data_IF_180754337954
#
_entry.id   IF_180754337954
#
_cell.length_a   1.000
_cell.length_b   1.000
_cell.length_c   1.000
_cell.angle_alpha   90.00
_cell.angle_beta   90.00
_cell.angle_gamma   90.00
#
_symmetry.space_group_name_H-M   'P 1'
#
loop_
_entity.id
_entity.type
_entity.pdbx_description
1 polymer ?
#
# COMPACT_ATOMS: atom_id res chain seq x y z
N UNK A 1 -7.65 1.56 -3.94
CA UNK A 1 -5.85 1.87 -3.98
C UNK A 1 -5.66 3.46 -4.30
N UNK A 2 -6.16 3.91 -4.98
CA UNK A 2 -5.79 5.08 -6.03
C UNK A 2 -6.53 6.31 -4.86
N UNK A 3 -7.70 6.27 -3.92
CA UNK A 3 -8.24 6.87 -2.74
C UNK A 3 -7.14 7.05 -1.50
N UNK A 4 -7.08 5.75 -1.42
CA UNK A 4 -5.80 5.73 -0.12
C UNK A 4 -3.66 6.82 -0.61
N UNK A 5 -3.38 6.23 -1.64
CA UNK A 5 -2.87 6.61 -2.02
C UNK A 5 -3.13 8.84 -2.07
N UNK A 6 -4.03 9.29 -2.81
CA UNK A 6 -4.48 10.55 -2.68
C UNK A 6 -4.72 11.23 -1.56
N UNK A 7 -4.86 10.28 -0.42
CA UNK A 7 -5.20 10.61 0.90
C UNK A 7 -4.26 10.74 1.84
N UNK A 8 -3.25 10.03 1.83
CA UNK A 8 -2.18 9.41 2.58
C UNK A 8 -0.78 9.85 2.53
N UNK A 9 -0.30 9.41 1.31
CA UNK A 9 0.65 9.51 0.45
C UNK A 9 1.63 10.71 0.88
N UNK A 10 2.97 10.77 0.77
CA UNK A 10 3.70 11.62 0.06
C UNK A 10 3.05 12.45 -1.27
N UNK A 11 3.84 14.03 -1.07
CA UNK A 11 3.83 14.36 -2.81
C UNK A 11 4.17 13.90 -3.40
N UNK A 12 5.83 13.37 -3.19
CA UNK A 12 6.55 12.37 -3.98
C UNK A 12 5.85 10.74 -4.45
N UNK A 13 5.51 10.57 -3.33
CA UNK A 13 4.58 8.89 -4.24
C UNK A 13 2.92 9.52 -5.20
N UNK A 14 2.73 10.75 -4.57
CA UNK A 14 1.58 10.48 -5.26
C UNK A 14 1.64 10.91 -6.68
N UNK A 15 2.98 12.17 -7.12
CA UNK A 15 3.26 12.18 -8.52
C UNK A 15 3.92 11.02 -9.05
N UNK A 16 4.24 10.40 -8.41
CA UNK A 16 4.71 8.27 -8.86
C UNK A 16 4.07 7.72 -9.33
N UNK A 17 2.75 7.46 -8.80
CA UNK A 17 2.11 6.47 -8.33
C UNK A 17 0.44 6.95 -9.13
N UNK A 18 -0.19 7.86 -9.14
CA UNK A 18 -1.76 8.62 -9.15
C UNK A 18 -1.86 8.59 -10.54
N UNK A 19 -0.82 9.15 -11.41
CA UNK A 19 -0.78 9.12 -12.67
C UNK A 19 -1.62 7.64 -14.11
N UNK A 20 -0.69 7.26 -13.74
CA UNK A 20 -0.31 5.68 -14.22
C UNK A 20 -1.92 5.11 -13.70
N UNK A 21 -2.15 5.37 -12.38
CA UNK A 21 -3.25 4.43 -11.66
C UNK A 21 -4.63 5.35 -12.61
N UNK A 22 -4.62 6.72 -12.30
CA UNK A 22 -5.40 7.15 -13.03
C UNK A 22 -5.81 7.01 -14.33
N UNK A 23 -4.37 6.85 -15.52
CA UNK A 23 -4.96 6.18 -16.86
C UNK A 23 -5.07 4.66 -17.05
N UNK A 24 -5.37 4.27 -16.08
CA UNK A 24 -5.48 2.76 -16.22
C UNK A 24 -4.77 1.99 -16.41
N UNK A 25 -3.20 2.28 -16.58
CA UNK A 25 -1.78 1.76 -16.96
C UNK A 25 -1.39 0.78 -16.16
N UNK A 26 -1.59 1.20 -14.28
CA UNK A 26 -1.70 0.42 -13.06
C UNK A 26 -3.34 0.50 -12.66
N UNK A 27 -3.00 -1.02 -12.33
CA UNK A 27 -4.17 -1.40 -10.78
C UNK A 27 -3.54 -1.24 -9.70
N UNK A 28 -4.34 -1.58 -8.85
CA UNK A 28 -3.94 -1.02 -7.35
C UNK A 28 -4.94 -2.26 -6.44
N UNK A 29 -4.55 -2.99 -5.60
CA UNK A 29 -5.15 -3.65 -4.76
C UNK A 29 -5.02 -3.66 -2.88
N UNK A 30 -5.70 -4.16 -2.32
CA UNK A 30 -5.72 -3.78 -1.02
C UNK A 30 -5.09 -5.92 -0.41
N UNK A 31 -3.48 -5.55 0.27
CA UNK A 31 -3.08 -7.07 0.68
C UNK A 31 -3.35 -7.34 1.89
N UNK A 32 -4.47 -7.42 2.73
CA UNK A 32 -4.76 -7.16 4.27
C UNK A 32 -5.04 -8.70 4.91
N UNK A 33 -5.39 -9.74 4.00
CA UNK A 33 -5.90 -11.00 4.84
C UNK A 33 -4.75 -12.13 4.44
N UNK A 34 -4.26 -12.90 5.34
CA UNK A 34 -3.62 -14.15 5.19
C UNK A 34 -4.44 -15.40 5.78
N UNK A 35 -3.88 -16.61 5.20
CA UNK A 35 -5.04 -17.66 5.32
C UNK A 35 -5.20 -17.61 7.04
N UNK A 36 -4.91 -17.53 8.07
CA UNK A 36 -5.28 -17.48 9.80
C UNK A 36 -5.73 -15.87 9.92
N UNK A 37 -6.00 -14.80 9.36
CA UNK A 37 -6.35 -13.88 9.64
C UNK A 37 -7.05 -13.02 8.61
N UNK A 38 -8.51 -13.42 9.00
CA UNK A 38 -9.85 -12.81 7.62
C UNK A 38 -10.24 -10.95 8.26
N UNK A 39 -11.17 -11.97 9.89
CA UNK A 39 -11.65 -11.00 10.19
C UNK A 39 -11.35 -9.86 11.46
N UNK A 40 -10.47 -11.13 11.97
CA UNK A 40 -9.30 -10.62 12.85
C UNK A 40 -7.37 -10.19 12.50
N UNK A 41 -7.69 -8.71 11.56
CA UNK A 41 -5.99 -8.51 11.18
C UNK A 41 -4.79 -8.13 12.18
N UNK A 42 -5.74 -8.19 13.78
CA UNK A 42 -4.43 -8.02 14.32
C UNK A 42 -3.62 -9.05 14.53
N UNK A 43 -3.82 -10.66 13.81
CA UNK A 43 -3.30 -11.96 14.14
C UNK A 43 -2.49 -12.34 12.56
N UNK A 44 -2.39 -10.85 11.82
CA UNK A 44 -1.42 -10.80 10.50
C UNK A 44 -0.06 -10.78 11.13
N UNK A 45 0.77 -11.68 10.24
CA UNK A 45 2.23 -11.85 10.59
C UNK A 45 3.15 -11.38 9.70
N UNK A 46 3.36 -10.82 8.30
CA UNK A 46 3.54 -10.05 7.56
C UNK A 46 4.58 -8.98 8.00
N UNK A 47 5.93 -8.45 8.13
CA UNK A 47 6.63 -7.55 8.82
C UNK A 47 7.05 -6.47 7.72
N UNK A 48 7.65 -5.33 8.14
CA UNK A 48 8.36 -4.72 7.46
C UNK A 48 9.37 -4.47 7.86
N UNK A 49 10.66 -4.50 7.74
CA UNK A 49 12.03 -4.30 8.39
C UNK A 49 12.49 -3.65 8.02
N UNK A 50 13.04 -2.37 8.32
CA UNK A 50 13.88 -0.86 8.25
C UNK A 50 15.36 -1.44 7.48
N UNK A 51 15.23 -0.80 6.19
CA UNK A 51 16.33 -1.06 5.61
C UNK A 51 17.44 -0.04 5.63
N UNK A 52 17.33 0.88 6.72
CA UNK A 52 18.20 1.98 7.26
C UNK A 52 17.86 2.70 5.86
N UNK A 53 17.11 3.39 5.11
CA UNK A 53 17.31 4.36 3.80
C UNK A 53 15.59 5.04 3.81
N UNK A 54 15.06 4.73 5.03
CA UNK A 54 13.93 5.41 4.81
C UNK A 54 12.75 4.11 4.36
N UNK A 55 12.98 2.99 4.02
CA UNK A 55 12.03 1.94 3.05
C UNK A 55 11.86 0.78 4.61
N UNK A 56 11.00 0.50 4.62
CA UNK A 56 10.85 -1.16 5.39
C UNK A 56 10.99 -2.27 3.80
#
# INVERSE_FOLDING_TARGET
>A
ATLTISEHASAELKERYLPKMYEGEWSGTMCLTEPHAGTDLGMIRTKALENGDGSY
#
